data_IF_400157353607
#
_entry.id   IF_400157353607
#
_cell.length_a   1.000
_cell.length_b   1.000
_cell.length_c   1.000
_cell.angle_alpha   90.00
_cell.angle_beta   90.00
_cell.angle_gamma   90.00
#
_symmetry.space_group_name_H-M   'P 1'
#
loop_
_entity.id
_entity.type
_entity.pdbx_description
1 polymer ?
#
# COMPACT_ATOMS: atom_id res chain seq x y z
N UNK A 1 15.86 4.54 -5.12
CA UNK A 1 14.59 4.19 -4.38
C UNK A 1 14.10 2.85 -4.18
N UNK A 2 13.46 3.47 -3.18
CA UNK A 2 12.99 2.40 -2.03
C UNK A 2 11.39 1.61 -3.10
N UNK A 3 11.52 0.68 -3.56
CA UNK A 3 10.39 0.04 -3.62
C UNK A 3 9.03 -0.03 -2.64
N UNK A 4 7.45 0.37 -3.61
CA UNK A 4 6.62 0.31 -3.39
C UNK A 4 5.25 -0.24 -3.47
N UNK A 5 4.09 -0.88 -2.57
CA UNK A 5 3.26 -1.65 -2.76
C UNK A 5 2.26 -1.28 -2.25
N UNK A 6 0.92 -1.10 -3.05
CA UNK A 6 -0.51 -1.04 -2.87
C UNK A 6 -0.53 -2.84 -1.50
N UNK A 7 -0.82 -2.68 -0.90
CA UNK A 7 -1.55 -4.09 0.10
C UNK A 7 -2.83 -4.10 0.53
N UNK A 8 -3.28 -4.54 0.99
CA UNK A 8 -4.66 -4.75 1.56
C UNK A 8 -4.47 -4.79 3.25
N UNK A 9 -4.73 -3.60 3.57
CA UNK A 9 -4.53 -3.61 5.54
C UNK A 9 -6.01 -4.85 5.69
N UNK A 10 -4.99 -5.58 6.32
CA UNK A 10 -5.97 -7.07 7.13
C UNK A 10 -5.58 -7.21 8.76
N UNK A 11 -4.81 -6.59 8.89
CA UNK A 11 -4.91 -6.51 10.71
C UNK A 11 -3.73 -5.34 11.31
N UNK A 12 -4.17 -4.94 12.30
CA UNK A 12 -3.28 -4.11 13.10
C UNK A 12 -2.86 -5.19 14.08
N UNK A 13 -1.45 -4.27 15.15
CA UNK A 13 -1.14 -4.39 16.17
C UNK A 13 -1.42 -3.29 17.01
N UNK A 14 -1.65 -3.13 18.10
CA UNK A 14 -2.26 -2.03 18.53
C UNK A 14 -1.71 -1.99 19.89
N UNK A 15 -1.19 -1.00 20.30
CA UNK A 15 -0.15 -0.58 21.83
C UNK A 15 -1.59 0.23 22.55
N UNK A 16 -1.44 0.75 23.61
CA UNK A 16 -2.67 1.75 24.18
C UNK A 16 -1.61 2.97 24.32
N UNK A 17 -0.53 3.07 24.40
CA UNK A 17 -0.08 4.28 24.26
C UNK A 17 1.06 5.05 23.48
N UNK A 18 0.55 4.15 22.01
CA UNK A 18 0.80 4.78 20.59
C UNK A 18 0.00 4.90 19.67
N UNK A 19 -1.20 3.51 19.96
CA UNK A 19 -1.88 3.20 18.73
C UNK A 19 -1.09 2.54 18.04
N UNK A 20 -1.35 2.12 16.35
CA UNK A 20 -0.88 1.03 15.74
C UNK A 20 0.73 1.17 15.64
N UNK A 21 1.33 -0.11 15.71
CA UNK A 21 2.82 -0.54 15.66
C UNK A 21 3.17 -1.18 14.85
N UNK A 22 2.60 -1.84 14.29
CA UNK A 22 2.02 -3.24 13.27
C UNK A 22 1.48 -3.30 12.02
N UNK A 23 1.12 -2.93 10.78
CA UNK A 23 0.03 -3.74 10.15
C UNK A 23 0.51 -4.76 9.30
N UNK A 24 -0.49 -5.53 9.22
CA UNK A 24 -0.15 -6.92 8.71
C UNK A 24 -1.00 -6.82 7.36
N UNK A 25 -0.02 -6.55 6.59
CA UNK A 25 -0.01 -7.01 4.77
C UNK A 25 -0.52 -7.88 4.01
N UNK A 26 -1.54 -7.57 3.60
CA UNK A 26 -2.20 -8.75 2.73
C UNK A 26 -1.74 -8.17 0.98
N UNK A 27 -1.67 -9.32 -0.04
CA UNK A 27 -1.73 -9.37 -1.02
C UNK A 27 -3.11 -10.03 -1.51
N UNK A 28 -3.84 -9.73 -3.01
CA UNK A 28 -4.66 -10.39 -3.48
C UNK A 28 -3.92 -11.46 -4.49
N UNK A 29 -4.85 -12.58 -4.25
CA UNK A 29 -4.08 -13.60 -5.10
C UNK A 29 -5.41 -13.80 -6.73
N UNK A 30 -5.29 -14.24 -7.73
CA UNK A 30 -6.26 -14.41 -8.78
C UNK A 30 -7.37 -15.19 -8.27
N UNK A 31 -7.36 -15.79 -7.71
CA UNK A 31 -8.50 -16.39 -6.70
C UNK A 31 -9.16 -15.54 -5.79
N UNK A 32 -8.52 -14.18 -5.88
CA UNK A 32 -9.26 -13.39 -5.27
C UNK A 32 -8.86 -13.32 -3.53
N UNK A 33 -8.22 -14.25 -3.04
CA UNK A 33 -8.25 -14.61 -1.85
C UNK A 33 -6.70 -13.85 -1.11
N UNK A 34 -7.16 -13.39 -0.17
CA UNK A 34 -5.98 -12.50 0.70
C UNK A 34 -4.82 -13.45 1.23
N UNK A 35 -3.50 -13.01 0.66
CA UNK A 35 -2.37 -14.26 1.19
C UNK A 35 -1.84 -12.97 2.20
N UNK A 36 -1.27 -13.89 3.11
CA UNK A 36 -0.78 -13.11 4.33
C UNK A 36 1.08 -12.69 3.93
N UNK A 37 1.32 -10.85 3.29
CA UNK A 37 2.49 -10.70 2.80
C UNK A 37 3.60 -10.59 3.64
N UNK A 38 3.43 -10.49 4.85
CA UNK A 38 4.28 -9.88 6.34
C UNK A 38 3.62 -8.39 6.79
N UNK A 39 4.85 -8.35 7.55
CA UNK A 39 4.38 -7.22 8.62
C UNK A 39 5.56 -5.58 8.12
N UNK A 40 4.04 -4.68 8.32
CA UNK A 40 5.13 -3.17 8.01
C UNK A 40 4.87 -2.21 9.52
N UNK A 41 6.62 -1.91 9.71
CA UNK A 41 6.21 -1.03 10.73
C UNK A 41 5.77 -0.11 10.50
N UNK A 42 4.71 0.14 11.47
CA UNK A 42 4.24 1.73 11.80
C UNK A 42 4.77 2.86 12.39
N UNK A 43 5.22 4.26 12.11
CA UNK A 43 6.22 5.15 12.57
C UNK A 43 5.23 5.39 13.78
N UNK A 44 5.70 6.09 15.14
CA UNK A 44 4.98 6.44 15.91
C UNK A 44 4.43 7.79 15.59
N UNK A 45 4.69 8.44 15.56
CA UNK A 45 3.65 10.01 14.69
C UNK A 45 2.52 9.41 14.19
N UNK A 46 2.53 8.03 13.78
CA UNK A 46 1.24 7.89 12.26
C UNK A 46 0.43 6.49 13.68
N UNK A 47 0.76 6.19 14.19
CA UNK A 47 0.12 4.86 15.21
C UNK A 47 -0.98 5.29 15.50
N UNK A 48 -0.96 6.50 16.02
CA UNK A 48 -2.26 6.79 17.04
C UNK A 48 -3.78 7.07 15.88
N UNK A 49 -3.04 7.99 14.70
CA UNK A 49 -3.67 8.18 13.69
C UNK A 49 -4.38 7.12 12.78
N UNK A 50 -3.62 5.86 12.45
CA UNK A 50 -3.98 4.77 11.90
C UNK A 50 -5.05 3.93 12.68
N UNK A 51 -4.83 3.42 13.86
CA UNK A 51 -6.03 3.55 14.99
C UNK A 51 -7.32 3.46 14.82
N UNK A 52 -6.98 5.00 15.02
CA UNK A 52 -8.44 5.91 14.76
C UNK A 52 -9.26 5.81 13.57
N UNK A 53 -8.55 5.81 12.18
CA UNK A 53 -9.02 5.45 10.97
C UNK A 53 -9.46 4.36 10.62
N UNK A 54 -8.76 3.31 11.68
CA UNK A 54 -9.25 1.94 10.83
C UNK A 54 -10.31 0.83 11.95
N UNK A 55 -10.62 1.47 13.46
CA UNK A 55 -11.46 1.43 14.01
C UNK A 55 -12.77 0.80 13.75
N UNK A 56 -13.28 1.63 12.40
CA UNK A 56 -14.89 0.98 12.16
C UNK A 56 -14.32 -0.05 11.58
N UNK A 57 -13.42 -0.55 11.18
CA UNK A 57 -12.95 -1.56 9.99
C UNK A 57 -13.16 -2.52 10.72
N UNK A 58 -12.88 -2.84 12.29
CA UNK A 58 -12.65 -4.23 13.05
C UNK A 58 -13.44 -5.51 12.90
N UNK A 59 -12.88 -6.64 12.54
CA UNK A 59 -13.51 -7.96 12.30
C UNK A 59 -13.04 -9.16 13.22
N UNK A 60 -14.22 -9.61 13.42
CA UNK A 60 -13.72 -11.11 14.43
C UNK A 60 -12.65 -11.62 13.81
N UNK A 61 -13.27 -12.50 12.66
CA UNK A 61 -11.95 -12.74 11.93
C UNK A 61 -11.36 -12.12 11.07
N UNK A 62 -10.07 -13.69 10.60
CA UNK A 62 -8.80 -13.32 9.54
C UNK A 62 -9.18 -13.01 8.58
N UNK A 63 -8.59 -11.92 7.69
CA UNK A 63 -9.53 -11.81 6.18
C UNK A 63 -8.68 -12.81 5.35
N UNK A 64 -7.16 -12.96 6.27
CA UNK A 64 -6.31 -13.65 5.33
C UNK A 64 -6.66 -15.02 5.40
N UNK A 65 -6.48 -15.74 4.35
CA UNK A 65 -6.00 -17.03 3.47
C UNK A 65 -5.27 -17.88 4.48
N UNK A 66 -3.95 -17.51 4.99
CA UNK A 66 -3.13 -18.44 5.95
C UNK A 66 -3.51 -17.96 7.19
N UNK A 67 -3.19 -19.17 7.83
CA UNK A 67 -2.49 -18.76 9.48
C UNK A 67 -2.52 -18.00 9.89
N UNK A 68 -2.54 -16.06 10.39
CA UNK A 68 -1.39 -15.35 11.03
C UNK A 68 -1.02 -16.03 12.63
N UNK A 69 0.21 -15.32 13.26
CA UNK A 69 0.21 -15.64 14.61
C UNK A 69 -0.11 -14.52 15.48
N UNK A 70 -1.19 -15.07 16.21
CA UNK A 70 -1.65 -14.37 17.54
C UNK A 70 -0.77 -13.34 17.90
N UNK A 71 -0.82 -12.48 18.41
CA UNK A 71 0.06 -11.31 18.81
C UNK A 71 -1.05 -10.41 19.94
N UNK A 72 -0.72 -9.65 20.93
CA UNK A 72 -1.20 -9.37 22.12
C UNK A 72 -1.40 -7.54 21.13
N UNK A 73 -2.68 -7.27 21.72
CA UNK A 73 -3.06 -6.07 20.49
C UNK A 73 -3.19 -5.91 19.08
N UNK A 74 -3.17 -7.40 18.50
CA UNK A 74 -3.88 -7.57 17.26
C UNK A 74 -5.26 -7.26 17.31
N UNK A 75 -5.67 -6.78 16.16
CA UNK A 75 -7.12 -6.65 15.84
C UNK A 75 -7.64 -6.25 14.39
N UNK A 76 -8.21 -7.72 13.82
CA UNK A 76 -8.65 -7.94 12.41
C UNK A 76 -9.48 -6.93 11.85
N UNK A 77 -9.20 -6.61 10.68
CA UNK A 77 -9.62 -5.47 9.79
C UNK A 77 -10.84 -6.56 8.65
N UNK A 78 -11.78 -5.84 8.19
CA UNK A 78 -12.48 -6.24 6.93
C UNK A 78 -11.18 -6.01 5.80
N UNK A 79 -11.46 -6.75 5.03
CA UNK A 79 -10.30 -6.38 3.90
C UNK A 79 -11.30 -5.45 2.94
N UNK A 80 -11.23 -3.65 3.25
CA UNK A 80 -12.00 -2.91 2.68
C UNK A 80 -10.72 -2.04 2.64
N UNK A 81 -9.55 -1.64 3.33
CA UNK A 81 -8.55 -0.64 3.16
C UNK A 81 -7.33 -1.25 2.77
N UNK A 82 -6.58 -0.18 1.72
CA UNK A 82 -5.51 -0.29 1.04
C UNK A 82 -4.60 0.90 1.58
N UNK A 83 -3.56 0.32 1.62
CA UNK A 83 -2.31 1.18 2.29
C UNK A 83 -1.00 1.10 1.19
N UNK A 84 -0.45 1.67 1.50
CA UNK A 84 1.26 1.88 0.56
C UNK A 84 1.98 1.76 1.49
N UNK A 85 2.88 0.66 1.39
CA UNK A 85 3.91 0.77 2.16
C UNK A 85 5.40 0.52 1.53
N UNK A 86 6.31 1.01 1.98
CA UNK A 86 8.02 1.08 1.44
C UNK A 86 8.52 -0.43 1.83
N UNK A 87 9.44 -1.51 1.02
CA UNK A 87 9.78 -2.17 1.54
C UNK A 87 11.56 -2.33 0.81
N UNK A 88 11.91 -3.13 1.58
CA UNK A 88 13.44 -3.34 0.88
C UNK A 88 13.30 -4.61 -0.32
N UNK A 89 12.99 -5.31 -0.35
CA UNK A 89 12.54 -6.59 -1.21
C UNK A 89 11.62 -7.35 -0.91
N UNK A 90 11.04 -8.28 -1.61
CA UNK A 90 10.48 -9.30 -1.97
C UNK A 90 10.98 -10.98 -2.32
N UNK A 91 10.56 -11.37 -0.87
CA UNK A 91 11.08 -12.53 -1.10
C UNK A 91 9.77 -13.67 -0.58
N UNK A 92 9.71 -14.98 -1.79
CA UNK A 92 8.67 -15.89 -1.72
C UNK A 92 7.15 -14.99 -1.51
N UNK A 93 6.63 -13.71 -2.09
CA UNK A 93 5.99 -13.14 -1.77
C UNK A 93 5.47 -12.58 -0.31
N UNK A 94 6.31 -12.66 0.39
CA UNK A 94 6.62 -11.38 1.60
C UNK A 94 7.57 -10.31 1.69
N UNK A 95 7.04 -9.44 1.86
CA UNK A 95 7.57 -7.94 1.74
C UNK A 95 8.56 -8.07 3.14
N UNK A 96 9.53 -7.98 2.62
CA UNK A 96 10.78 -7.58 3.96
C UNK A 96 11.11 -6.01 4.11
N UNK A 97 11.26 -5.94 5.40
CA UNK A 97 11.33 -4.45 6.03
C UNK A 97 10.80 -3.68 5.86
N UNK A 98 9.44 -3.90 5.46
CA UNK A 98 7.81 -3.06 4.95
C UNK A 98 7.43 -1.71 5.84
N UNK A 99 7.26 -0.78 5.89
CA UNK A 99 7.48 0.10 6.65
C UNK A 99 5.88 1.26 6.22
N UNK A 100 5.06 1.36 6.69
CA UNK A 100 3.66 1.89 6.47
C UNK A 100 3.85 3.59 6.20
N UNK A 101 3.37 3.54 4.47
CA UNK A 101 3.80 5.35 4.33
C UNK A 101 2.18 6.36 4.90
N UNK A 102 1.64 5.37 3.84
CA UNK A 102 -0.25 5.88 3.73
C UNK A 102 -1.40 5.06 3.82
N UNK A 103 -2.49 5.41 3.83
CA UNK A 103 -3.69 4.77 3.48
C UNK A 103 -3.98 5.47 2.59
N UNK A 104 -4.24 4.88 1.16
CA UNK A 104 -4.91 4.86 0.05
C UNK A 104 -6.44 4.92 0.05
N UNK A 105 -7.13 6.35 0.51
CA UNK A 105 -8.54 6.00 0.38
C UNK A 105 -9.30 5.65 -0.81
N UNK A 106 -8.56 6.47 -1.82
CA UNK A 106 -9.39 5.88 -3.18
C UNK A 106 -9.02 4.54 -4.07
N UNK A 107 -8.02 3.51 -2.69
CA UNK A 107 -7.31 2.67 -3.65
C UNK A 107 -8.35 1.43 -3.88
N UNK A 108 -7.56 0.29 -4.75
CA UNK A 108 -9.28 -0.58 -5.29
C UNK A 108 -8.29 -1.93 -4.96
N UNK A 109 -8.93 -3.32 -4.05
CA UNK A 109 -8.58 -4.20 -3.52
C UNK A 109 -7.82 -5.33 -4.94
N UNK A 110 -8.25 -5.04 -5.93
CA UNK A 110 -7.54 -5.44 -7.27
C UNK A 110 -6.21 -5.08 -7.44
N UNK A 111 -5.74 -3.69 -6.87
CA UNK A 111 -4.23 -3.14 -7.36
C UNK A 111 -3.35 -3.68 -5.96
N UNK A 112 -3.63 -4.30 -4.77
CA UNK A 112 -2.79 -4.83 -4.00
C UNK A 112 -2.41 -6.19 -4.13
N UNK A 113 -1.95 -6.79 -5.77
CA UNK A 113 -1.37 -7.60 -6.12
C UNK A 113 -0.21 -7.34 -6.27
N UNK A 114 0.59 -8.94 -6.66
CA UNK A 114 2.07 -8.57 -6.57
C UNK A 114 2.68 -7.99 -7.92
N UNK A 115 2.84 -6.68 -8.11
CA UNK A 115 3.39 -6.02 -9.33
C UNK A 115 5.01 -6.86 -9.98
N UNK A 116 4.49 -7.36 -11.43
CA UNK A 116 5.38 -7.52 -11.91
C UNK A 116 5.93 -6.05 -12.89
N UNK A 117 7.08 -6.33 -12.86
CA UNK A 117 8.19 -5.55 -13.83
C UNK A 117 8.10 -5.18 -15.20
N UNK A 118 6.78 -4.56 -16.15
CA UNK A 118 6.76 -4.64 -17.28
C UNK A 118 7.84 -3.78 -18.00
N UNK A 119 8.53 -4.71 -18.71
CA UNK A 119 9.76 -3.98 -19.70
C UNK A 119 9.18 -3.32 -20.57
N UNK A 120 9.04 -1.91 -20.00
CA UNK A 120 8.86 -0.69 -21.21
C UNK A 120 9.95 -0.87 -22.49
N UNK A 121 9.57 -1.38 -23.73
CA UNK A 121 10.30 -1.32 -24.38
C UNK A 121 11.17 0.31 -24.85
N UNK A 122 12.26 0.49 -24.46
CA UNK A 122 12.70 1.76 -24.88
C UNK A 122 13.02 1.46 -26.26
N UNK A 123 12.05 2.26 -26.68
CA UNK A 123 12.32 3.30 -28.33
C UNK A 123 12.80 4.82 -28.18
N UNK A 124 14.05 4.20 -28.73
CA UNK A 124 14.97 5.78 -28.79
C UNK A 124 14.53 6.41 -30.04
N UNK A 125 13.82 7.71 -29.87
CA UNK A 125 13.64 8.39 -30.47
C UNK A 125 13.94 8.77 -31.57
N UNK A 126 13.56 7.67 -33.05
CA UNK A 126 13.95 7.70 -34.22
C UNK A 126 13.98 9.29 -34.87
N UNK A 127 15.02 9.58 -34.87
CA UNK A 127 15.45 11.25 -35.82
C UNK A 127 15.08 11.51 -37.14
N UNK A 128 13.62 11.57 -37.55
CA UNK A 128 13.55 12.29 -38.80
C UNK A 128 12.03 12.66 -38.38
N UNK A 129 10.90 12.52 -38.17
CA UNK A 129 9.97 13.37 -38.26
C UNK A 129 9.03 13.27 -36.74
N UNK A 130 9.73 12.88 -35.67
CA UNK A 130 8.82 13.12 -34.48
C UNK A 130 10.10 14.03 -33.64
N UNK A 131 9.51 14.96 -34.06
CA UNK A 131 10.06 16.70 -33.34
C UNK A 131 9.51 16.40 -32.11
N UNK A 132 9.62 16.60 -30.76
CA UNK A 132 9.04 16.58 -29.58
C UNK A 132 8.92 18.26 -29.71
N UNK A 133 7.61 18.75 -29.91
CA UNK A 133 6.73 19.67 -29.56
C UNK A 133 6.86 20.26 -28.10
N UNK A 134 7.58 21.04 -27.85
CA UNK A 134 8.06 21.85 -26.48
C UNK A 134 6.21 22.81 -26.60
N UNK A 135 5.24 21.93 -26.44
CA UNK A 135 4.21 22.13 -26.15
C UNK A 135 4.49 23.49 -24.68
N UNK A 136 4.88 24.47 -24.85
CA UNK A 136 4.43 25.44 -24.04
C UNK A 136 3.19 25.93 -23.86
N UNK A 137 1.95 25.07 -22.08
CA UNK A 137 1.20 25.61 -22.21
C UNK A 137 1.78 27.04 -21.67
N UNK A 138 0.89 28.17 -22.68
CA UNK A 138 0.70 29.72 -21.92
C UNK A 138 -0.51 29.71 -21.42
N UNK A 139 0.23 29.75 -19.31
CA UNK A 139 -0.71 29.96 -18.43
C UNK A 139 -2.37 30.30 -18.94
N UNK A 140 -2.77 29.67 -18.62
CA UNK A 140 -4.53 30.35 -18.16
C UNK A 140 -4.46 31.82 -17.31
N UNK A 141 -5.38 32.59 -18.19
CA UNK A 141 -5.37 34.05 -17.20
C UNK A 141 -5.87 33.86 -15.90
N UNK A 142 -5.25 33.36 -15.19
CA UNK A 142 -5.88 33.81 -13.82
C UNK A 142 -6.17 35.09 -13.62
N UNK A 143 -7.55 35.89 -13.58
CA UNK A 143 -7.80 37.47 -13.44
C UNK A 143 -7.35 37.25 -11.69
N UNK A 144 -6.56 38.51 -11.85
CA UNK A 144 -6.26 38.84 -10.71
C UNK A 144 -6.71 40.64 -10.73
N UNK A 145 -8.13 40.83 -10.10
CA UNK A 145 -8.87 41.68 -9.21
C UNK A 145 -8.67 42.74 -10.27
#
# INVERSE_FOLDING_TARGET
MTPRADVVVGALVVDERRGARTLLCGLRGEDGAIGFAGDAYVPPYLGGWLDVATRGFAADTSPFATPVALREGLRFLRPRLVAIVEYADMESGELRDARFRALRLDGNLEDCRRDEPVEIPSYPPHTGTDRPRLIVLNSLPFPVS
#
